data_IF_307778889883
#
_entry.id   IF_307778889883
#
_cell.length_a   1.000
_cell.length_b   1.000
_cell.length_c   1.000
_cell.angle_alpha   90.00
_cell.angle_beta   90.00
_cell.angle_gamma   90.00
#
_symmetry.space_group_name_H-M   'P 1'
#
loop_
_entity.id
_entity.type
_entity.pdbx_description
1 polymer ?
#
# COMPACT_ATOMS: atom_id res chain seq x y z
N UNK A 1 -57.94 53.71 -26.06
CA UNK A 1 -57.70 51.99 -26.05
C UNK A 1 -56.41 51.74 -27.01
N UNK A 2 -55.03 51.27 -26.57
CA UNK A 2 -54.50 50.68 -25.00
C UNK A 2 -53.22 51.15 -25.23
N UNK A 3 -52.91 51.09 -24.00
CA UNK A 3 -51.19 51.11 -24.04
C UNK A 3 -50.24 49.94 -24.05
N UNK A 4 -49.27 50.24 -24.61
CA UNK A 4 -47.86 49.63 -25.09
C UNK A 4 -47.15 50.18 -24.35
N UNK A 5 -46.72 50.15 -23.41
CA UNK A 5 -45.11 49.96 -22.89
C UNK A 5 -44.59 49.00 -22.91
N UNK A 6 -43.80 48.70 -23.77
CA UNK A 6 -42.77 47.84 -23.72
C UNK A 6 -42.00 47.67 -22.84
N UNK A 7 -42.00 47.33 -21.56
CA UNK A 7 -40.77 46.96 -20.85
C UNK A 7 -39.89 45.95 -21.54
N UNK A 8 -38.84 46.73 -21.92
CA UNK A 8 -37.67 45.71 -22.40
C UNK A 8 -36.96 45.72 -20.91
N UNK A 9 -37.79 44.49 -20.50
CA UNK A 9 -36.59 43.83 -19.21
C UNK A 9 -35.49 43.46 -19.84
N UNK A 10 -34.77 44.73 -19.66
CA UNK A 10 -33.18 44.19 -19.97
C UNK A 10 -32.52 43.10 -18.59
N UNK A 11 -33.26 41.81 -18.87
CA UNK A 11 -32.52 41.12 -18.53
C UNK A 11 -31.03 40.56 -18.64
N UNK A 12 -29.96 40.88 -18.59
CA UNK A 12 -28.66 40.74 -19.27
C UNK A 12 -28.08 41.13 -17.81
N UNK A 13 -28.51 40.21 -16.88
CA UNK A 13 -27.01 40.02 -15.75
C UNK A 13 -25.80 40.05 -17.11
N UNK A 14 -25.12 40.72 -16.85
CA UNK A 14 -24.17 40.40 -17.75
C UNK A 14 -23.01 39.65 -17.08
N UNK A 15 -22.88 38.25 -16.70
CA UNK A 15 -21.66 37.65 -15.45
C UNK A 15 -20.57 38.12 -16.19
N UNK A 16 -20.12 39.11 -15.95
CA UNK A 16 -18.98 40.31 -16.02
C UNK A 16 -17.81 39.20 -15.15
N UNK A 17 -17.62 38.26 -14.08
CA UNK A 17 -16.81 37.37 -14.14
C UNK A 17 -16.74 36.21 -14.61
N UNK A 18 -15.67 35.75 -14.69
CA UNK A 18 -15.69 34.36 -15.69
C UNK A 18 -15.88 33.20 -14.71
N UNK A 19 -16.94 32.35 -15.50
CA UNK A 19 -17.27 31.22 -14.96
C UNK A 19 -16.50 30.14 -15.40
N UNK A 20 -16.98 28.87 -14.60
CA UNK A 20 -16.13 27.42 -14.27
C UNK A 20 -17.18 26.72 -15.35
N UNK A 21 -16.38 25.57 -16.31
CA UNK A 21 -17.17 24.69 -16.82
C UNK A 21 -18.27 23.75 -15.74
N UNK A 22 -18.82 22.87 -16.36
CA UNK A 22 -18.87 22.04 -15.24
C UNK A 22 -17.83 21.05 -15.29
N UNK A 23 -17.65 20.20 -14.16
CA UNK A 23 -16.52 19.06 -13.64
C UNK A 23 -16.67 18.09 -14.64
N UNK A 24 -15.52 17.99 -15.53
CA UNK A 24 -15.17 16.59 -16.26
C UNK A 24 -15.07 15.42 -15.67
N UNK A 25 -15.20 14.53 -16.02
CA UNK A 25 -15.20 12.81 -15.24
C UNK A 25 -14.27 13.08 -14.18
N UNK A 26 -14.48 11.99 -13.17
CA UNK A 26 -13.80 11.31 -12.51
C UNK A 26 -12.65 10.37 -13.32
N UNK A 27 -11.80 10.45 -13.27
CA UNK A 27 -10.22 9.53 -13.62
C UNK A 27 -10.93 8.45 -13.15
N UNK A 28 -11.07 6.80 -14.33
CA UNK A 28 -11.20 5.82 -14.03
C UNK A 28 -10.43 5.09 -13.05
N UNK A 29 -9.02 5.50 -12.99
CA UNK A 29 -7.99 4.98 -12.13
C UNK A 29 -7.73 5.65 -11.30
N UNK A 30 -6.73 5.10 -10.25
CA UNK A 30 -6.05 6.08 -9.44
C UNK A 30 -4.28 6.85 -10.09
N UNK A 31 -3.99 5.82 -11.17
CA UNK A 31 -2.97 5.92 -12.03
C UNK A 31 -2.54 7.32 -12.69
N UNK A 32 -3.15 8.00 -12.46
CA UNK A 32 -2.95 9.74 -13.15
C UNK A 32 -2.06 10.47 -12.12
N UNK A 33 -1.51 10.13 -11.01
CA UNK A 33 -0.71 10.28 -10.24
C UNK A 33 0.73 9.74 -9.97
N UNK A 34 2.03 10.01 -10.42
CA UNK A 34 3.28 8.83 -9.54
C UNK A 34 2.88 8.95 -8.28
N UNK A 35 2.81 7.96 -7.55
CA UNK A 35 2.36 7.22 -6.10
C UNK A 35 0.89 7.62 -5.75
N UNK A 36 -0.20 7.14 -6.75
CA UNK A 36 -1.69 7.84 -6.67
C UNK A 36 -2.31 6.41 -5.31
N UNK A 37 -2.73 7.30 -4.29
CA UNK A 37 -3.88 7.16 -3.97
C UNK A 37 -4.78 7.72 -3.85
N UNK A 38 -5.18 8.44 -4.97
CA UNK A 38 -5.89 9.74 -5.31
C UNK A 38 -6.69 9.63 -6.57
N UNK A 39 -7.66 9.78 -7.18
CA UNK A 39 -8.07 10.09 -8.46
C UNK A 39 -8.18 11.62 -8.68
N UNK A 40 -8.11 12.07 -9.93
CA UNK A 40 -8.34 13.53 -9.64
C UNK A 40 -9.82 13.90 -11.41
N UNK A 41 -10.30 15.29 -11.17
CA UNK A 41 -11.13 15.86 -12.22
C UNK A 41 -10.42 17.03 -12.28
N UNK A 42 -10.91 17.36 -13.11
CA UNK A 42 -10.52 18.76 -13.98
C UNK A 42 -11.87 19.56 -14.55
N UNK A 43 -11.54 20.99 -14.14
CA UNK A 43 -12.45 22.15 -14.70
C UNK A 43 -12.29 23.33 -15.49
N UNK A 44 -12.39 24.08 -16.69
CA UNK A 44 -11.81 24.75 -17.44
C UNK A 44 -13.03 26.40 -17.16
N UNK A 45 -11.91 26.82 -17.05
CA UNK A 45 -12.12 28.22 -16.25
C UNK A 45 -12.16 29.04 -18.22
N UNK A 46 -13.29 29.63 -18.08
CA UNK A 46 -14.01 30.54 -19.27
C UNK A 46 -14.12 31.97 -18.94
N UNK A 47 -12.59 32.60 -19.16
CA UNK A 47 -12.75 34.08 -18.73
C UNK A 47 -13.96 35.09 -19.17
N UNK A 48 -14.51 36.18 -18.46
CA UNK A 48 -15.83 36.52 -18.65
C UNK A 48 -14.97 38.13 -19.55
N UNK A 49 -16.06 38.92 -19.74
CA UNK A 49 -15.78 39.67 -20.63
C UNK A 49 -15.21 40.91 -20.43
N UNK A 50 -14.81 40.53 -19.28
CA UNK A 50 -13.84 41.87 -18.36
C UNK A 50 -12.21 40.92 -18.38
N UNK A 51 -12.40 39.90 -18.97
CA UNK A 51 -10.77 39.31 -18.90
C UNK A 51 -10.78 38.63 -17.43
N UNK A 52 -11.68 38.94 -16.25
CA UNK A 52 -11.48 38.21 -15.24
C UNK A 52 -11.81 37.00 -15.36
N UNK A 53 -10.40 36.39 -14.28
CA UNK A 53 -10.52 34.89 -14.57
C UNK A 53 -11.19 34.08 -13.01
N UNK A 54 -11.59 33.10 -13.03
CA UNK A 54 -11.68 31.99 -12.17
C UNK A 54 -11.65 31.58 -11.11
N UNK A 55 -11.95 32.05 -9.86
CA UNK A 55 -11.38 31.84 -8.42
C UNK A 55 -12.07 30.38 -8.00
N UNK A 56 -10.85 29.60 -7.47
CA UNK A 56 -10.61 28.71 -7.17
C UNK A 56 -9.95 27.88 -7.68
N UNK A 57 -9.51 26.01 -7.28
CA UNK A 57 -8.92 25.36 -7.41
C UNK A 57 -9.82 24.82 -9.30
N UNK A 58 -8.82 24.40 -10.13
CA UNK A 58 -9.10 23.64 -11.32
C UNK A 58 -8.88 22.59 -11.51
N UNK A 59 -8.73 21.91 -10.62
CA UNK A 59 -8.43 20.43 -10.10
C UNK A 59 -8.47 19.94 -9.10
N UNK A 60 -9.47 18.86 -8.92
CA UNK A 60 -10.05 18.05 -7.40
C UNK A 60 -9.52 17.16 -7.59
N UNK A 61 -9.27 16.67 -6.07
CA UNK A 61 -8.42 15.05 -6.12
C UNK A 61 -9.31 14.68 -4.78
N UNK A 62 -9.49 13.05 -4.64
CA UNK A 62 -10.25 12.57 -3.90
C UNK A 62 -9.44 11.16 -3.56
N UNK A 63 -9.25 10.95 -2.28
CA UNK A 63 -8.86 9.59 -1.90
C UNK A 63 -9.12 8.47 -2.81
N UNK A 64 -8.89 7.53 -3.40
CA UNK A 64 -8.85 6.38 -4.03
C UNK A 64 -9.55 4.97 -3.16
N UNK A 65 -10.70 5.26 -2.85
CA UNK A 65 -10.95 3.36 -2.08
C UNK A 65 -10.93 2.42 -2.88
N UNK A 66 -9.86 1.59 -3.04
CA UNK A 66 -9.17 0.51 -3.53
C UNK A 66 -10.10 -0.20 -2.67
N UNK A 67 -11.04 -1.44 -3.42
CA UNK A 67 -12.30 -2.74 -2.75
C UNK A 67 -11.11 -3.43 -2.94
N UNK A 68 -9.97 -4.13 -3.36
CA UNK A 68 -9.44 -5.07 -3.52
C UNK A 68 -7.94 -4.39 -2.27
N UNK A 69 -7.61 -5.57 -1.22
CA UNK A 69 -6.71 -5.26 -0.23
C UNK A 69 -5.42 -6.31 -1.27
N UNK A 70 -4.61 -5.84 -0.96
CA UNK A 70 -2.98 -6.23 -1.54
C UNK A 70 -2.83 -8.14 -0.77
N UNK A 71 -2.95 -9.01 -1.50
CA UNK A 71 -3.06 -10.23 -1.35
C UNK A 71 -1.16 -10.82 -0.96
N UNK A 72 -1.25 -11.69 -0.29
CA UNK A 72 0.19 -12.51 0.06
C UNK A 72 -0.30 -13.40 -0.97
N UNK A 73 0.73 -14.21 -1.52
CA UNK A 73 1.18 -15.08 -2.21
C UNK A 73 0.97 -16.25 -1.46
N UNK A 74 1.05 -17.45 -1.56
CA UNK A 74 1.68 -19.01 -1.00
C UNK A 74 2.73 -18.65 -0.41
N UNK A 75 3.26 -19.09 0.92
CA UNK A 75 4.17 -18.98 0.54
C UNK A 75 4.83 -19.90 0.03
N UNK A 76 6.78 -20.14 -0.23
CA UNK A 76 7.22 -20.90 -0.59
C UNK A 76 7.74 -22.23 0.26
N UNK A 77 8.29 -22.99 -0.02
CA UNK A 77 8.74 -24.41 0.52
C UNK A 77 9.88 -23.75 1.38
N UNK A 78 10.14 -24.33 2.61
CA UNK A 78 10.84 -23.57 3.59
C UNK A 78 12.36 -23.87 2.84
N UNK A 79 13.36 -23.20 3.61
CA UNK A 79 14.80 -23.89 3.14
C UNK A 79 15.05 -24.94 3.55
N UNK A 80 16.57 -25.40 3.37
CA UNK A 80 17.07 -26.37 3.73
C UNK A 80 17.11 -26.10 5.40
N UNK A 81 18.03 -26.56 6.13
CA UNK A 81 18.59 -26.20 7.64
C UNK A 81 19.85 -25.62 7.06
N UNK A 82 19.83 -24.65 7.25
CA UNK A 82 21.52 -23.87 7.60
C UNK A 82 22.24 -25.16 8.56
N UNK A 83 21.87 -25.80 9.44
CA UNK A 83 22.87 -26.63 9.95
C UNK A 83 22.04 -27.72 10.62
N UNK A 84 22.89 -28.91 10.13
CA UNK A 84 22.29 -30.29 10.54
C UNK A 84 22.41 -30.74 12.03
N UNK A 85 23.08 -29.83 13.03
CA UNK A 85 23.12 -30.62 14.11
C UNK A 85 22.75 -29.66 15.74
N UNK A 86 22.31 -30.35 16.25
CA UNK A 86 21.47 -29.79 17.59
C UNK A 86 20.42 -28.77 17.14
N UNK A 87 20.08 -28.15 18.41
CA UNK A 87 18.71 -27.03 17.69
C UNK A 87 19.63 -26.03 17.53
N UNK A 88 20.87 -25.63 16.76
CA UNK A 88 21.48 -24.82 15.82
C UNK A 88 20.67 -24.39 14.71
N UNK A 89 19.95 -25.02 13.97
CA UNK A 89 19.48 -25.04 12.49
C UNK A 89 18.13 -24.09 12.34
N UNK A 90 18.49 -23.02 11.38
CA UNK A 90 16.99 -22.70 11.42
C UNK A 90 16.73 -22.54 9.76
N UNK A 91 15.89 -22.47 9.36
CA UNK A 91 15.20 -22.62 8.23
C UNK A 91 14.16 -21.54 8.00
N UNK A 92 14.21 -20.81 6.91
CA UNK A 92 14.06 -19.87 6.22
C UNK A 92 12.71 -20.06 4.92
N UNK A 93 11.40 -19.51 4.86
CA UNK A 93 10.55 -19.03 3.60
C UNK A 93 10.25 -17.74 3.55
N UNK A 94 9.79 -18.10 2.48
CA UNK A 94 9.54 -16.15 1.60
C UNK A 94 8.15 -16.41 0.96
N UNK A 95 7.24 -15.22 0.77
CA UNK A 95 5.96 -15.24 0.01
C UNK A 95 6.52 -13.72 -0.90
N UNK A 96 5.60 -13.97 -1.74
CA UNK A 96 5.31 -12.54 -2.90
C UNK A 96 4.63 -11.91 -2.33
N UNK A 97 4.48 -10.63 -2.45
CA UNK A 97 3.12 -9.84 -2.03
C UNK A 97 2.68 -9.32 -3.68
N UNK A 98 1.27 -9.72 -4.13
CA UNK A 98 0.71 -9.54 -5.20
C UNK A 98 0.25 -8.16 -5.40
N UNK A 99 0.75 -7.31 -5.76
CA UNK A 99 -0.25 -5.89 -6.36
C UNK A 99 -0.55 -5.84 -7.45
N UNK A 100 -2.03 -5.59 -7.16
CA UNK A 100 -3.09 -4.95 -8.40
C UNK A 100 -2.44 -3.87 -9.26
N UNK A 101 -2.05 -3.74 -10.23
CA UNK A 101 -2.11 -2.71 -11.10
C UNK A 101 -2.52 -1.51 -11.06
N UNK A 102 -3.63 -1.50 -10.59
CA UNK A 102 -4.66 -0.29 -10.32
C UNK A 102 -4.32 0.09 -9.45
N UNK A 103 -3.79 -0.29 -8.17
CA UNK A 103 -3.74 0.34 -6.80
C UNK A 103 -2.31 0.41 -6.79
N UNK A 104 -1.11 1.07 -7.21
CA UNK A 104 0.37 0.99 -6.69
C UNK A 104 0.46 1.42 -5.27
N UNK A 105 -0.14 2.15 -4.70
CA UNK A 105 -0.41 2.40 -3.22
C UNK A 105 -0.20 1.61 -2.23
N UNK A 106 -1.31 -0.04 -2.77
CA UNK A 106 -1.06 -0.81 -2.01
C UNK A 106 0.55 -1.69 -1.25
N UNK A 107 0.44 -1.77 -0.01
CA UNK A 107 1.49 -2.26 0.19
C UNK A 107 0.84 -4.27 1.32
N UNK A 108 0.91 -5.08 0.99
CA UNK A 108 0.72 -6.52 1.92
C UNK A 108 1.55 -6.12 3.34
N UNK A 109 0.83 -6.06 4.20
CA UNK A 109 0.98 -5.66 5.75
C UNK A 109 1.55 -7.27 6.40
N UNK A 110 2.90 -7.30 6.93
CA UNK A 110 3.21 -8.25 7.90
C UNK A 110 4.69 -8.26 6.94
N UNK A 111 5.24 -9.50 7.38
CA UNK A 111 6.66 -9.96 6.62
C UNK A 111 6.72 -11.07 5.89
N UNK A 112 7.89 -10.34 4.55
CA UNK A 112 7.80 -11.10 3.57
C UNK A 112 8.26 -12.53 3.28
N UNK A 113 9.42 -12.99 4.77
CA UNK A 113 10.22 -13.39 5.01
C UNK A 113 9.84 -14.24 7.00
N UNK A 114 9.82 -15.84 6.80
CA UNK A 114 9.61 -15.95 7.85
C UNK A 114 11.09 -17.39 8.23
N UNK A 115 11.12 -16.93 9.57
CA UNK A 115 12.47 -17.42 10.32
C UNK A 115 12.23 -18.86 11.47
N UNK A 116 12.25 -20.04 10.98
CA UNK A 116 11.98 -21.26 12.48
C UNK A 116 12.89 -22.14 12.43
N UNK A 117 13.07 -21.93 14.06
CA UNK A 117 14.46 -23.27 14.70
C UNK A 117 14.08 -24.68 13.64
N UNK A 118 14.80 -25.46 12.82
CA UNK A 118 14.67 -26.83 12.53
C UNK A 118 14.51 -27.66 13.66
N UNK A 119 13.56 -28.69 13.36
CA UNK A 119 13.49 -29.69 14.50
C UNK A 119 14.07 -30.72 14.38
N UNK A 120 15.14 -30.70 13.92
CA UNK A 120 16.45 -32.41 14.38
C UNK A 120 16.88 -32.04 15.49
N UNK A 121 16.66 -32.96 16.09
CA UNK A 121 17.44 -33.16 17.77
C UNK A 121 18.20 -34.15 18.10
N UNK A 122 18.51 -35.13 17.13
CA UNK A 122 19.43 -36.05 17.20
C UNK A 122 20.98 -35.89 17.11
N UNK A 123 21.28 -35.15 16.15
CA UNK A 123 22.77 -34.95 16.01
C UNK A 123 23.51 -34.16 16.83
N UNK A 124 24.67 -34.27 17.43
CA UNK A 124 25.40 -33.51 18.25
C UNK A 124 26.39 -32.71 17.67
N UNK A 125 26.60 -31.33 17.48
CA UNK A 125 27.57 -30.66 16.73
C UNK A 125 28.62 -31.03 17.34
N UNK A 126 29.74 -31.14 16.18
CA UNK A 126 30.91 -31.17 17.17
C UNK A 126 31.83 -30.03 16.81
N UNK A 127 31.31 -28.76 16.93
CA UNK A 127 32.24 -27.83 17.24
C UNK A 127 31.19 -26.89 17.97
N UNK A 128 32.44 -25.75 18.86
CA UNK A 128 31.70 -24.71 19.52
C UNK A 128 30.96 -23.73 19.35
N UNK A 129 30.04 -23.75 18.75
CA UNK A 129 29.25 -22.91 18.39
C UNK A 129 28.37 -21.71 19.10
N UNK A 130 28.91 -21.03 19.65
CA UNK A 130 28.28 -20.30 20.86
C UNK A 130 27.00 -19.77 20.88
N UNK A 131 26.23 -20.02 19.81
CA UNK A 131 25.60 -19.32 19.65
C UNK A 131 23.73 -20.24 18.91
N UNK A 132 24.12 -22.05 19.65
CA UNK A 132 22.70 -21.94 19.28
C UNK A 132 21.76 -22.28 20.20
N UNK A 133 21.33 -21.51 20.80
CA UNK A 133 20.18 -21.54 21.50
C UNK A 133 19.72 -20.23 21.24
N UNK A 134 18.81 -19.80 20.03
CA UNK A 134 18.08 -18.18 20.09
C UNK A 134 16.87 -18.18 21.24
N UNK A 135 16.82 -17.63 22.24
CA UNK A 135 15.85 -17.32 22.94
C UNK A 135 15.85 -18.85 23.99
N UNK A 136 17.09 -19.58 23.85
CA UNK A 136 16.72 -20.69 25.57
C UNK A 136 17.91 -21.03 25.88
N UNK A 137 18.00 -21.34 26.99
CA UNK A 137 19.39 -21.80 28.18
C UNK A 137 19.84 -23.15 27.49
N UNK A 138 21.37 -22.66 27.58
CA UNK A 138 21.99 -24.03 26.87
C UNK A 138 22.21 -24.67 28.07
N UNK A 139 21.61 -26.43 28.08
CA UNK A 139 22.02 -27.05 29.33
C UNK A 139 22.33 -28.16 29.03
N UNK A 140 22.92 -28.93 29.78
CA UNK A 140 23.83 -30.03 29.72
C UNK A 140 23.83 -31.45 30.49
N UNK A 141 22.86 -32.80 29.34
CA UNK A 141 22.51 -33.71 30.00
C UNK A 141 23.66 -34.59 30.41
N UNK A 142 24.03 -34.51 31.55
CA UNK A 142 25.54 -35.61 32.07
C UNK A 142 25.53 -36.69 31.61
N UNK A 143 24.42 -37.38 32.28
CA UNK A 143 24.25 -38.79 31.82
C UNK A 143 24.39 -39.31 30.72
N UNK A 144 23.09 -38.23 29.84
CA UNK A 144 23.27 -39.11 28.21
C UNK A 144 24.93 -38.25 27.42
N UNK A 145 25.11 -37.73 27.59
CA UNK A 145 26.18 -36.39 27.28
C UNK A 145 25.61 -35.75 26.04
N UNK A 146 24.55 -35.59 26.41
CA UNK A 146 23.81 -34.71 25.15
C UNK A 146 23.77 -33.24 25.80
N UNK A 147 23.81 -32.14 24.24
CA UNK A 147 23.36 -30.71 24.64
C UNK A 147 22.14 -30.61 24.43
N UNK A 148 21.67 -29.72 25.12
CA UNK A 148 19.83 -29.34 24.90
C UNK A 148 19.56 -27.35 24.83
N UNK A 149 18.92 -27.63 23.86
CA UNK A 149 18.43 -25.72 24.68
C UNK A 149 17.00 -25.87 25.48
N UNK A 150 16.51 -25.34 26.51
CA UNK A 150 15.68 -25.14 27.34
C UNK A 150 15.48 -23.91 27.61
N UNK A 151 14.59 -23.50 28.11
CA UNK A 151 13.54 -22.70 29.00
C UNK A 151 14.32 -22.11 30.18
#
# INVERSE_FOLDING_TARGET
MKSVVIFLTFLCTTALAGTWSTWGAWADTCANCPSSTYRGRTRVCIPGADMSGCTGDRMEKEVCNCPLEAEWGEWEEWSVCDKDCGFCGSHTRTRECTLLPECPALTCTGDDTETEPCSDTDKVCLAPSVSCCNGYKKKVDIPTKRFFCGL
#
